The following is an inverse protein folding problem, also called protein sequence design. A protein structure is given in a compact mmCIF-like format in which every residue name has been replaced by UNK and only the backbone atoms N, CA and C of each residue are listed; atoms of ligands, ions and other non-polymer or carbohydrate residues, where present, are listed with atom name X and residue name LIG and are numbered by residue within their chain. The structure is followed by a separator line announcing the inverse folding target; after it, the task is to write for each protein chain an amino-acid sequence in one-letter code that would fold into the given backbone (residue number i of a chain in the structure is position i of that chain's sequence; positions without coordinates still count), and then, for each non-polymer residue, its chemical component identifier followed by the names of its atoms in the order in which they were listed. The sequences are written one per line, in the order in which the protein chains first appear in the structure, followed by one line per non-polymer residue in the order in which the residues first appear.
data_IF_655645501564
#
_entry.id   IF_655645501564
#
_cell.length_a   1.000
_cell.length_b   1.000
_cell.length_c   1.000
_cell.angle_alpha   90.00
_cell.angle_beta   90.00
_cell.angle_gamma   90.00
#
_symmetry.space_group_name_H-M   'P 1'
#
loop_
_entity.id
_entity.type
_entity.pdbx_description
1 polymer ?
#
# COMPACT_ATOMS: atom_id res chain seq x y z
N UNK A 1 22.65 -23.35 -0.46
CA UNK A 1 20.81 -23.81 -0.18
C UNK A 1 20.24 -22.41 -0.80
N UNK A 2 20.13 -22.71 -2.20
CA UNK A 2 19.17 -21.27 -2.84
C UNK A 2 17.84 -21.21 -2.75
N UNK A 3 17.53 -20.79 -1.62
CA UNK A 3 15.61 -20.45 -1.41
C UNK A 3 15.18 -19.97 -3.04
N UNK A 4 14.19 -21.36 -3.91
CA UNK A 4 13.81 -21.05 -4.95
C UNK A 4 13.23 -19.60 -4.77
N UNK A 5 13.40 -18.90 -6.87
CA UNK A 5 12.48 -17.72 -7.28
C UNK A 5 11.06 -17.32 -6.32
N UNK A 6 10.08 -18.12 -6.20
CA UNK A 6 9.24 -18.15 -5.14
C UNK A 6 9.45 -17.47 -3.82
N UNK A 7 10.08 -17.56 -3.02
CA UNK A 7 10.19 -17.46 -1.99
C UNK A 7 10.76 -16.36 -1.66
N UNK A 8 11.78 -16.05 -2.70
CA UNK A 8 12.09 -14.54 -2.90
C UNK A 8 11.27 -13.51 -2.99
N UNK A 9 10.07 -14.08 -4.04
CA UNK A 9 8.86 -13.06 -4.16
C UNK A 9 8.13 -13.02 -2.93
N UNK A 10 7.83 -13.82 -2.00
CA UNK A 10 7.11 -13.79 -0.75
C UNK A 10 8.10 -12.82 0.21
N UNK A 11 9.45 -12.95 0.18
CA UNK A 11 10.14 -12.25 1.06
C UNK A 11 10.01 -10.88 0.38
N UNK A 12 9.90 -10.56 -0.79
CA UNK A 12 9.70 -9.08 -1.09
C UNK A 12 8.29 -8.49 -0.86
N UNK A 13 7.24 -9.56 -1.03
CA UNK A 13 6.13 -8.28 -0.49
C UNK A 13 6.16 -8.47 0.97
N UNK A 14 6.71 -9.36 1.88
CA UNK A 14 7.24 -9.31 3.50
C UNK A 14 7.87 -7.81 3.16
N UNK A 15 8.69 -7.28 3.02
CA UNK A 15 9.30 -6.33 3.20
C UNK A 15 8.69 -4.90 2.73
N UNK A 16 7.55 -5.69 1.76
CA UNK A 16 6.58 -4.22 1.11
C UNK A 16 5.71 -3.80 2.23
N UNK A 17 5.40 -5.04 3.27
CA UNK A 17 4.42 -4.92 3.54
C UNK A 17 5.11 -4.02 5.02
N UNK A 18 5.89 -4.32 5.37
CA UNK A 18 6.51 -3.67 6.71
C UNK A 18 6.92 -2.10 6.33
N UNK A 19 6.84 -1.78 4.81
CA UNK A 19 7.29 -0.25 4.98
C UNK A 19 6.02 0.40 4.66
N UNK A 20 4.53 -0.08 4.40
CA UNK A 20 3.52 0.78 4.37
C UNK A 20 2.79 0.92 5.21
N UNK A 21 2.89 2.22 5.75
CA UNK A 21 1.92 2.42 6.74
C UNK A 21 0.37 2.92 6.62
N UNK A 22 -0.34 1.88 6.88
CA UNK A 22 -1.72 2.10 6.42
C UNK A 22 -2.12 1.35 7.96
N UNK A 23 -3.39 2.48 7.60
CA UNK A 23 -4.39 2.76 9.55
C UNK A 23 -5.45 1.22 9.10
N UNK A 24 -5.38 0.38 8.20
CA UNK A 24 -6.37 -0.59 8.56
C UNK A 24 -5.09 -1.81 8.83
N UNK A 25 -6.18 -2.63 9.75
CA UNK A 25 -5.68 -3.99 10.45
C UNK A 25 -4.09 -4.66 9.64
N UNK A 26 -3.41 -5.20 10.45
CA UNK A 26 -2.09 -5.65 9.90
C UNK A 26 -2.37 -7.30 8.46
N UNK A 27 -3.48 -7.84 9.12
CA UNK A 27 -3.87 -9.14 8.12
C UNK A 27 -4.67 -8.12 6.86
N UNK A 28 -5.21 -7.55 6.82
CA UNK A 28 -5.80 -6.63 5.99
C UNK A 28 -4.53 -5.80 4.87
N UNK A 29 -3.76 -5.37 5.75
CA UNK A 29 -2.69 -4.56 4.82
C UNK A 29 -2.05 -5.61 4.34
N UNK A 30 -1.56 -6.69 4.82
CA UNK A 30 -0.60 -8.20 4.12
C UNK A 30 -1.77 -8.51 2.78
N UNK A 31 -2.64 -8.35 3.43
CA UNK A 31 -3.79 -9.36 1.79
C UNK A 31 -4.61 -8.57 0.81
N UNK A 32 -4.43 -7.12 1.19
CA UNK A 32 -4.73 -5.96 0.04
C UNK A 32 -3.26 -6.03 -0.36
N UNK A 33 -2.00 -6.13 0.12
CA UNK A 33 -0.51 -5.58 -0.69
C UNK A 33 -0.41 -7.15 -1.58
N UNK A 34 -0.75 -8.40 -0.77
CA UNK A 34 -0.16 -9.45 -1.34
C UNK A 34 -1.53 -9.32 -2.54
N UNK A 35 -2.22 -9.33 -2.68
CA UNK A 35 -3.66 -9.42 -3.80
C UNK A 35 -3.03 -8.45 -4.88
N UNK A 36 -2.74 -6.88 -4.25
CA UNK A 36 -2.24 -5.82 -5.38
C UNK A 36 -1.12 -6.60 -5.77
N UNK A 37 0.16 -7.11 -5.83
CA UNK A 37 1.50 -7.43 -6.18
C UNK A 37 1.56 -9.04 -7.21
N UNK A 38 0.34 -9.62 -6.57
CA UNK A 38 0.16 -10.68 -7.55
C UNK A 38 -1.13 -10.66 -8.05
N UNK A 39 -1.36 -10.46 -9.62
CA UNK A 39 -2.46 -10.50 -10.64
C UNK A 39 -3.17 -11.49 -10.37
N UNK A 40 -4.50 -11.74 -10.35
CA UNK A 40 -5.35 -12.83 -10.79
C UNK A 40 -4.94 -13.08 -12.08
N UNK A 41 -4.47 -14.47 -12.91
CA UNK A 41 -4.53 -14.37 -13.83
C UNK A 41 -5.45 -15.32 -13.96
N UNK A 42 -6.47 -15.46 -15.15
CA UNK A 42 -7.57 -15.80 -16.08
C UNK A 42 -6.97 -17.10 -16.79
N UNK A 43 -8.06 -18.39 -16.04
CA UNK A 43 -7.53 -19.37 -16.34
C UNK A 43 -6.07 -20.51 -16.34
N UNK A 44 -5.59 -19.63 -14.89
CA UNK A 44 -4.38 -20.34 -14.02
C UNK A 44 -4.81 -20.92 -13.59
N UNK A 45 -5.14 -22.15 -13.83
CA UNK A 45 -5.44 -23.06 -12.63
C UNK A 45 -3.99 -23.57 -11.58
N UNK A 46 -4.20 -23.41 -10.72
CA UNK A 46 -3.21 -23.79 -8.97
C UNK A 46 -2.26 -25.13 -9.58
N UNK A 47 -1.57 -25.27 -10.22
CA UNK A 47 -0.91 -26.46 -11.08
C UNK A 47 -0.48 -26.92 -12.09
N UNK A 48 -0.61 -25.66 -13.18
CA UNK A 48 -0.20 -25.98 -13.92
C UNK A 48 1.21 -25.43 -14.73
N UNK A 49 2.44 -25.60 -14.27
CA UNK A 49 3.77 -25.73 -14.04
C UNK A 49 3.97 -24.91 -15.14
N UNK A 50 4.77 -23.54 -14.45
CA UNK A 50 5.69 -22.81 -14.85
C UNK A 50 6.33 -22.46 -13.54
N UNK A 51 7.58 -23.11 -13.17
CA UNK A 51 7.89 -23.25 -11.88
C UNK A 51 8.48 -22.23 -10.64
N UNK A 52 8.11 -20.83 -11.51
CA UNK A 52 8.29 -19.42 -10.76
C UNK A 52 7.45 -18.98 -10.68
N UNK A 53 5.98 -19.34 -10.64
CA UNK A 53 5.02 -18.21 -10.78
C UNK A 53 3.93 -18.74 -9.78
N UNK A 54 3.81 -17.57 -8.89
CA UNK A 54 2.91 -17.48 -7.36
C UNK A 54 1.58 -17.49 -8.13
N UNK A 55 0.83 -18.36 -7.60
CA UNK A 55 -0.50 -18.50 -7.84
C UNK A 55 -1.49 -18.67 -6.75
N UNK A 56 -2.56 -17.26 -6.55
CA UNK A 56 -3.14 -17.01 -5.16
C UNK A 56 -4.28 -18.17 -5.39
N UNK A 57 -5.21 -18.84 -4.12
CA UNK A 57 -6.70 -19.47 -4.51
C UNK A 57 -7.37 -18.12 -4.36
N UNK A 58 -8.70 -18.37 -5.41
CA UNK A 58 -9.63 -17.41 -5.83
C UNK A 58 -10.07 -16.51 -4.70
N UNK A 59 -10.46 -16.98 -3.38
CA UNK A 59 -10.62 -16.57 -1.75
C UNK A 59 -9.99 -15.66 -1.58
N UNK A 60 -8.47 -15.52 -2.03
CA UNK A 60 -7.34 -14.56 -1.66
C UNK A 60 -7.90 -12.94 -1.99
N UNK A 61 -8.20 -12.93 -3.23
CA UNK A 61 -8.80 -12.01 -4.07
C UNK A 61 -10.22 -11.55 -3.40
N UNK A 62 -11.00 -12.54 -2.59
CA UNK A 62 -12.12 -11.60 -1.96
C UNK A 62 -12.52 -11.18 -0.93
N UNK A 63 -11.55 -10.13 -0.74
CA UNK A 63 -11.59 -8.63 0.06
C UNK A 63 -12.92 -8.18 0.69
N UNK A 64 -13.68 -9.37 1.63
CA UNK A 64 -15.09 -9.11 1.81
C UNK A 64 -14.70 -8.57 3.49
N UNK A 65 -13.98 -7.34 3.11
CA UNK A 65 -13.71 -6.54 4.51
C UNK A 65 -14.92 -6.31 4.93
N UNK A 66 -15.16 -6.58 6.40
CA UNK A 66 -16.65 -5.50 6.94
C UNK A 66 -16.33 -4.27 6.77
N UNK A 67 -17.92 -4.04 6.66
CA UNK A 67 -17.92 -2.53 6.13
C UNK A 67 -17.34 -1.19 6.84
N UNK A 68 -17.27 -1.53 8.14
CA UNK A 68 -16.61 -0.82 9.42
C UNK A 68 -14.96 -0.81 9.12
N UNK A 69 -14.36 -2.21 8.37
CA UNK A 69 -13.00 -1.75 8.59
C UNK A 69 -12.72 -0.99 7.30
N UNK A 70 -13.26 -1.19 6.39
CA UNK A 70 -13.62 -0.40 4.70
C UNK A 70 -13.59 1.20 5.20
N UNK A 71 -14.36 1.40 5.77
CA UNK A 71 -14.85 2.82 6.32
C UNK A 71 -13.52 3.23 7.23
N UNK A 72 -12.58 3.17 8.26
CA UNK A 72 -12.27 3.20 9.64
C UNK A 72 -11.00 2.91 8.34
N UNK A 73 -10.47 2.77 7.39
CA UNK A 73 -9.47 2.54 6.21
C UNK A 73 -9.44 3.63 5.63
N UNK A 74 -10.24 3.90 4.75
CA UNK A 74 -10.76 5.00 3.84
C UNK A 74 -10.65 6.68 4.86
N UNK A 75 -11.33 6.33 5.94
CA UNK A 75 -11.28 7.98 6.63
C UNK A 75 -9.48 7.56 7.20
N UNK A 76 -9.45 7.03 7.60
CA UNK A 76 -7.62 6.84 8.13
C UNK A 76 -6.62 7.63 7.04
N UNK A 77 -6.90 6.72 6.11
CA UNK A 77 -6.66 7.39 4.72
C UNK A 77 -6.86 9.00 4.16
N UNK A 78 -7.86 9.67 4.35
CA UNK A 78 -7.85 10.92 4.07
C UNK A 78 -7.56 11.79 5.12
N UNK A 79 -7.50 11.23 6.43
CA UNK A 79 -7.15 12.46 7.71
C UNK A 79 -5.57 11.81 7.43
N UNK A 80 -4.66 11.03 6.51
CA UNK A 80 -3.88 11.09 6.76
C UNK A 80 -3.41 12.09 5.08
N UNK A 81 -4.08 12.29 4.68
CA UNK A 81 -3.64 13.03 3.07
C UNK A 81 -4.07 14.60 3.18
N UNK A 82 -4.99 14.49 4.42
CA UNK A 82 -5.33 16.12 4.55
C UNK A 82 -3.61 16.67 6.04
N UNK A 83 -3.25 15.68 6.70
CA UNK A 83 -2.58 16.34 7.44
C UNK A 83 -1.19 16.29 6.48
N UNK A 84 -0.98 15.71 5.41
CA UNK A 84 0.45 15.88 4.65
C UNK A 84 0.25 16.90 3.87
N UNK A 85 -1.30 17.47 3.56
CA UNK A 85 -1.41 18.68 2.94
C UNK A 85 -1.25 20.12 3.63
N UNK A 86 -1.61 19.80 4.92
CA UNK A 86 -1.90 20.94 5.84
C UNK A 86 0.00 21.46 6.44
N UNK A 87 0.58 19.99 6.38
CA UNK A 87 2.26 20.15 6.65
C UNK A 87 2.98 20.70 5.29
N UNK A 88 2.31 19.98 4.66
CA UNK A 88 2.87 20.80 2.72
C UNK A 88 2.73 22.32 2.54
N UNK A 89 1.87 22.69 3.14
CA UNK A 89 1.50 24.06 3.14
C UNK A 89 2.15 25.14 4.26
N UNK A 90 2.43 25.02 5.56
CA UNK A 90 3.15 24.84 6.43
C UNK A 90 4.52 25.35 5.72
N UNK A 91 4.93 23.87 5.84
CA UNK A 91 6.64 24.21 5.26
C UNK A 91 6.58 25.04 4.18
N UNK A 92 5.93 25.28 2.82
CA UNK A 92 5.89 26.02 1.49
C UNK A 92 6.05 27.16 2.10
N UNK A 93 5.17 27.87 3.03
CA UNK A 93 5.05 29.30 3.77
C UNK A 93 6.37 29.51 4.50
N UNK A 94 6.58 28.76 5.25
CA UNK A 94 7.93 28.63 5.91
C UNK A 94 9.43 29.05 4.80
N UNK A 95 9.00 28.29 3.62
CA UNK A 95 9.98 28.43 2.79
C UNK A 95 10.24 30.03 2.55
N UNK A 96 9.17 30.48 1.71
CA UNK A 96 8.71 32.06 1.26
C UNK A 96 9.04 32.90 1.84
N UNK A 97 8.57 32.64 3.77
CA UNK A 97 9.32 33.69 4.80
C UNK A 97 10.51 34.32 4.70
N UNK A 98 11.38 32.67 4.68
CA UNK A 98 12.83 32.90 4.99
C UNK A 98 13.69 33.44 3.58
N UNK A 99 12.79 33.10 1.62
CA UNK A 99 13.15 33.70 1.14
C UNK A 99 12.78 34.96 0.60
N UNK A 100 12.21 35.81 1.58
CA UNK A 100 11.80 37.35 1.66
C UNK A 100 10.94 37.19 -0.12
N UNK A 101 9.97 36.13 -0.06
CA UNK A 101 9.48 35.80 -1.44
C UNK A 101 8.49 37.14 -1.54
N UNK A 102 7.38 36.97 0.06
CA UNK A 102 6.27 38.25 0.34
C UNK A 102 6.95 39.62 -0.16
N UNK A 103 6.57 40.22 -1.10
CA UNK A 103 7.21 41.82 -1.19
C UNK A 103 5.61 42.50 -0.43
N UNK A 104 6.20 42.78 0.19
CA UNK A 104 4.93 43.52 1.55
C UNK A 104 4.36 44.15 0.35
N UNK A 105 3.14 43.38 1.01
CA UNK A 105 1.72 43.94 0.18
C UNK A 105 1.18 45.63 0.66
N UNK A 106 2.39 46.33 0.62
CA UNK A 106 1.95 47.96 0.77
C UNK A 106 0.79 48.34 -0.05
#
# INVERSE_FOLDING_TARGET
MIGGCKANKVAAIGRLVSRISSPGPQLFNYKALTAWAILKLRGAQAGKRSTDMIVLPAEFYEMNTPERTRRNWKGGIHKRLEQLEESAVIHATHIFDAEQIFIDAA
#
